data_IF_943197459255
#
_entry.id   IF_943197459255
#
_cell.length_a   1.000
_cell.length_b   1.000
_cell.length_c   1.000
_cell.angle_alpha   90.00
_cell.angle_beta   90.00
_cell.angle_gamma   90.00
#
_symmetry.space_group_name_H-M   'P 1'
#
loop_
_entity.id
_entity.type
_entity.pdbx_description
1 polymer ?
#
# COMPACT_ATOMS: atom_id res chain seq x y z
N UNK A 1 0.50 31.39 -15.76
CA UNK A 1 0.50 29.84 -16.24
C UNK A 1 2.21 29.47 -16.13
N UNK A 2 2.58 29.27 -14.78
CA UNK A 2 4.15 28.73 -14.68
C UNK A 2 4.30 26.97 -15.49
N UNK A 3 5.04 27.30 -16.35
CA UNK A 3 5.33 26.15 -17.27
C UNK A 3 6.09 25.49 -16.13
N UNK A 4 5.24 24.24 -16.05
CA UNK A 4 5.72 23.07 -14.73
C UNK A 4 7.39 22.29 -15.63
N UNK A 5 8.28 22.81 -15.11
CA UNK A 5 9.11 22.49 -15.17
C UNK A 5 9.82 21.06 -14.74
N UNK A 6 10.16 20.19 -15.87
CA UNK A 6 10.00 18.98 -15.64
C UNK A 6 11.56 18.28 -14.99
N UNK A 7 11.74 17.33 -14.86
CA UNK A 7 13.15 16.62 -13.87
C UNK A 7 13.63 16.87 -15.40
N UNK A 8 15.15 17.22 -14.72
CA UNK A 8 16.45 17.29 -15.92
C UNK A 8 16.29 16.05 -16.18
N UNK A 9 16.66 15.15 -16.21
CA UNK A 9 16.81 13.73 -16.52
C UNK A 9 15.49 13.57 -17.78
N UNK A 10 14.55 13.83 -17.28
CA UNK A 10 13.72 13.26 -18.44
C UNK A 10 13.19 14.20 -19.39
N UNK A 11 13.56 16.06 -18.89
CA UNK A 11 13.72 16.85 -20.12
C UNK A 11 14.82 16.53 -20.98
N UNK A 12 15.70 15.84 -20.61
CA UNK A 12 17.35 15.84 -21.61
C UNK A 12 17.23 14.79 -21.87
N UNK A 13 16.23 13.63 -21.86
CA UNK A 13 16.08 12.43 -22.54
C UNK A 13 14.42 12.18 -23.44
N UNK A 14 14.06 13.30 -23.36
CA UNK A 14 12.99 13.10 -23.85
C UNK A 14 12.79 13.14 -25.63
N UNK A 15 14.12 13.99 -26.26
CA UNK A 15 14.05 13.87 -27.43
C UNK A 15 14.76 12.86 -28.34
N UNK A 16 15.43 11.63 -27.45
CA UNK A 16 16.52 10.40 -27.82
C UNK A 16 15.74 9.12 -27.50
N UNK A 17 15.73 8.57 -28.90
CA UNK A 17 15.08 6.94 -28.47
C UNK A 17 16.28 5.75 -28.54
N UNK A 18 17.38 6.10 -28.48
CA UNK A 18 18.84 5.45 -28.94
C UNK A 18 19.54 5.97 -27.75
N UNK A 19 20.61 5.06 -26.72
CA UNK A 19 21.57 5.65 -26.01
C UNK A 19 22.54 6.03 -26.92
N UNK A 20 22.90 5.79 -28.37
CA UNK A 20 24.43 6.20 -29.38
C UNK A 20 23.73 7.59 -29.90
N UNK A 21 22.67 8.24 -29.71
CA UNK A 21 22.58 9.41 -30.11
C UNK A 21 22.30 10.77 -29.16
N UNK A 22 22.51 10.23 -27.47
CA UNK A 22 22.66 11.10 -26.59
C UNK A 22 23.88 11.58 -26.58
N UNK A 23 23.94 13.01 -26.30
CA UNK A 23 25.42 14.03 -26.30
C UNK A 23 26.10 13.60 -25.18
N UNK A 24 27.66 13.11 -25.56
CA UNK A 24 28.22 13.00 -24.26
C UNK A 24 28.02 13.58 -22.74
N UNK A 25 28.36 15.44 -23.33
CA UNK A 25 28.05 15.61 -21.93
C UNK A 25 26.61 15.61 -21.18
N UNK A 26 25.40 15.33 -21.81
CA UNK A 26 24.63 14.54 -20.99
C UNK A 26 24.67 13.45 -20.10
N UNK A 27 25.22 12.17 -21.33
CA UNK A 27 25.30 11.18 -20.67
C UNK A 27 26.42 11.67 -19.42
N UNK A 28 27.41 12.74 -19.22
CA UNK A 28 28.17 12.29 -17.86
C UNK A 28 27.21 13.32 -16.73
N UNK A 29 26.58 13.86 -17.23
CA UNK A 29 25.30 14.88 -16.24
C UNK A 29 24.79 13.55 -15.22
N UNK A 30 23.99 12.98 -16.30
CA UNK A 30 23.09 11.96 -15.59
C UNK A 30 23.82 10.78 -15.22
N UNK A 31 24.87 10.53 -15.21
CA UNK A 31 25.78 9.32 -14.80
C UNK A 31 26.58 9.80 -13.54
N UNK A 32 26.83 11.33 -13.25
CA UNK A 32 27.03 11.90 -12.13
C UNK A 32 25.84 11.52 -10.93
N UNK A 33 24.74 11.69 -11.30
CA UNK A 33 23.16 12.34 -10.30
C UNK A 33 23.00 10.58 -10.04
N UNK A 34 22.96 9.13 -10.94
CA UNK A 34 23.35 7.76 -10.87
C UNK A 34 24.18 7.78 -9.90
N UNK A 35 25.64 7.82 -9.64
CA UNK A 35 26.63 7.76 -9.39
C UNK A 35 26.81 8.40 -7.72
N UNK A 36 25.92 9.25 -7.35
CA UNK A 36 25.74 9.90 -6.34
C UNK A 36 25.18 9.75 -5.49
N UNK A 37 26.23 8.97 -3.48
CA UNK A 37 25.96 8.31 -3.17
C UNK A 37 24.48 8.57 -2.16
N UNK A 38 24.03 9.65 -2.37
CA UNK A 38 22.94 9.94 -1.66
C UNK A 38 21.57 9.59 -2.65
N UNK A 39 21.55 9.60 -4.42
CA UNK A 39 21.14 8.88 -4.77
C UNK A 39 20.98 7.10 -4.53
N UNK A 40 22.00 6.68 -4.34
CA UNK A 40 22.34 5.00 -4.10
C UNK A 40 21.86 4.87 -2.97
N UNK A 41 22.26 5.69 -1.76
CA UNK A 41 21.53 5.32 -0.31
C UNK A 41 20.05 5.11 -0.49
N UNK A 42 19.43 6.06 -1.14
CA UNK A 42 17.97 6.27 -1.57
C UNK A 42 17.36 5.05 -2.01
N UNK A 43 18.07 4.70 -3.17
CA UNK A 43 17.88 3.38 -3.73
C UNK A 43 18.05 2.24 -3.12
N UNK A 44 19.20 1.91 -1.76
CA UNK A 44 19.32 0.93 -0.85
C UNK A 44 18.13 0.51 0.16
N UNK A 45 18.02 1.94 0.52
CA UNK A 45 16.72 1.60 1.74
C UNK A 45 15.63 1.20 1.36
N UNK A 46 14.84 1.94 -0.19
CA UNK A 46 13.64 1.81 -0.70
C UNK A 46 13.61 -0.02 -0.94
N UNK A 47 15.00 -0.29 -1.54
CA UNK A 47 15.23 -1.98 -1.84
C UNK A 47 14.98 -2.40 -0.15
N UNK A 48 15.88 -2.59 0.42
CA UNK A 48 15.63 -3.13 2.07
C UNK A 48 13.96 -3.03 2.45
N UNK A 49 13.31 -1.96 1.82
CA UNK A 49 11.94 -2.07 2.69
C UNK A 49 11.31 -3.25 1.69
N UNK A 50 11.21 -3.18 0.69
CA UNK A 50 11.04 -3.97 -0.41
C UNK A 50 11.22 -5.19 0.30
N UNK A 51 11.78 -5.50 0.45
CA UNK A 51 12.63 -7.05 0.59
C UNK A 51 11.82 -7.30 2.01
N UNK A 52 11.82 -6.64 2.78
CA UNK A 52 10.81 -6.68 4.22
C UNK A 52 9.58 -7.02 3.81
N UNK A 53 8.86 -6.00 3.38
CA UNK A 53 7.79 -6.03 2.36
C UNK A 53 7.66 -7.85 1.95
N UNK A 54 8.47 -7.73 1.16
CA UNK A 54 8.24 -9.73 0.80
C UNK A 54 8.14 -10.85 1.59
N UNK A 55 9.14 -10.39 2.31
CA UNK A 55 9.55 -11.38 3.69
C UNK A 55 8.15 -10.77 5.07
N UNK A 56 7.54 -9.84 5.16
CA UNK A 56 6.61 -10.09 6.38
C UNK A 56 5.30 -10.47 5.42
N UNK A 57 4.93 -10.57 4.17
CA UNK A 57 4.00 -10.81 3.00
C UNK A 57 4.01 -12.68 3.55
N UNK A 58 4.83 -13.36 3.09
CA UNK A 58 5.68 -14.82 3.49
C UNK A 58 5.11 -14.83 4.44
N UNK A 59 5.68 -14.27 5.56
CA UNK A 59 5.21 -15.02 7.16
C UNK A 59 4.78 -14.76 7.25
N UNK A 60 3.02 -13.47 6.89
CA UNK A 60 1.77 -13.28 7.26
C UNK A 60 1.10 -14.47 6.74
N UNK A 61 1.27 -14.90 5.20
CA UNK A 61 0.44 -16.41 5.17
C UNK A 61 0.97 -17.46 5.39
N UNK A 62 2.28 -17.87 5.68
CA UNK A 62 2.53 -19.04 6.26
C UNK A 62 1.91 -19.10 7.50
N UNK A 63 2.10 -18.31 8.53
CA UNK A 63 1.99 -17.97 9.95
C UNK A 63 -0.10 -18.09 9.95
N UNK A 64 -0.53 -17.78 9.12
CA UNK A 64 -1.93 -17.04 9.15
C UNK A 64 -3.32 -17.50 8.65
N UNK A 65 -2.38 -18.27 7.23
CA UNK A 65 -3.78 -18.32 6.76
C UNK A 65 -4.61 -19.99 7.09
N UNK A 66 -4.54 -20.30 8.29
CA UNK A 66 -5.66 -21.03 8.88
C UNK A 66 -5.68 -20.59 10.15
N UNK A 67 -5.59 -19.30 10.17
CA UNK A 67 -5.62 -18.84 11.60
C UNK A 67 -6.99 -17.31 11.68
N UNK A 68 -6.82 -17.15 10.32
CA UNK A 68 -7.59 -15.77 10.91
C UNK A 68 -9.47 -16.19 10.94
N UNK A 69 -9.75 -15.38 11.60
CA UNK A 69 -11.19 -15.38 12.05
C UNK A 69 -11.97 -14.32 11.84
N UNK A 70 -11.47 -14.00 9.89
CA UNK A 70 -12.02 -13.43 9.57
C UNK A 70 -12.93 -13.68 8.88
N UNK A 71 -14.25 -12.90 8.23
CA UNK A 71 -15.16 -13.19 7.33
C UNK A 71 -14.60 -13.59 5.74
N UNK A 72 -14.98 -14.58 4.87
CA UNK A 72 -14.17 -15.60 3.96
C UNK A 72 -13.82 -14.05 3.05
N UNK A 73 -15.13 -13.77 3.03
CA UNK A 73 -15.13 -12.23 2.19
C UNK A 73 -13.58 -11.20 1.90
N UNK A 74 -13.51 -11.05 3.43
CA UNK A 74 -12.42 -10.17 3.76
C UNK A 74 -10.83 -10.91 3.61
N UNK A 75 -11.04 -12.24 4.01
CA UNK A 75 -9.90 -13.16 3.52
C UNK A 75 -9.35 -12.81 2.21
N UNK A 76 -10.40 -13.08 1.24
CA UNK A 76 -10.14 -12.77 -0.42
C UNK A 76 -9.27 -11.64 -0.78
N UNK A 77 -10.10 -10.53 0.23
CA UNK A 77 -10.23 -9.22 -0.58
C UNK A 77 -8.03 -8.55 0.48
N UNK A 78 -8.38 -9.33 1.81
CA UNK A 78 -6.94 -8.80 2.54
C UNK A 78 -5.78 -10.19 1.52
N UNK A 79 -5.97 -11.31 0.98
CA UNK A 79 -5.22 -11.95 0.06
C UNK A 79 -5.04 -10.98 -1.17
N UNK A 80 -5.93 -10.60 -1.71
CA UNK A 80 -5.64 -9.59 -2.68
C UNK A 80 -4.92 -8.53 -2.54
N UNK A 81 -5.12 -7.92 -1.03
CA UNK A 81 -4.10 -6.27 -1.16
C UNK A 81 -2.63 -7.36 -0.98
N UNK A 82 -2.59 -8.35 -0.35
CA UNK A 82 -1.44 -8.90 0.38
C UNK A 82 -0.08 -9.02 -1.61
N UNK A 83 -0.95 -9.15 -2.22
CA UNK A 83 -0.84 -9.94 -4.22
C UNK A 83 -0.36 -8.66 -4.66
N UNK A 84 -1.04 -7.53 -4.59
CA UNK A 84 -0.76 -6.13 -4.81
C UNK A 84 0.14 -5.72 -4.63
N UNK A 85 0.70 -5.47 -3.09
CA UNK A 85 2.04 -5.40 -2.58
C UNK A 85 3.13 -6.25 -2.70
N UNK A 86 2.88 -7.79 -2.67
CA UNK A 86 3.64 -8.40 -3.10
C UNK A 86 4.68 -8.32 -4.80
N UNK A 87 3.59 -7.88 -5.44
CA UNK A 87 3.50 -7.62 -6.89
C UNK A 87 4.64 -6.38 -7.19
N UNK A 88 4.02 -5.15 -6.47
CA UNK A 88 4.86 -3.76 -6.18
C UNK A 88 6.05 -3.94 -5.65
N UNK A 89 6.34 -4.63 -4.15
CA UNK A 89 7.63 -4.84 -3.56
C UNK A 89 8.81 -5.67 -4.63
N UNK A 90 8.51 -7.09 -5.38
CA UNK A 90 8.58 -7.79 -5.97
C UNK A 90 9.88 -7.14 -7.06
N UNK A 91 8.57 -6.74 -7.86
CA UNK A 91 9.06 -5.67 -9.06
C UNK A 91 10.07 -4.43 -9.10
N UNK A 92 9.70 -3.43 -7.66
CA UNK A 92 10.40 -2.60 -7.62
C UNK A 92 11.82 -2.88 -7.02
N UNK A 93 11.60 -3.79 -6.25
CA UNK A 93 12.94 -4.29 -6.04
C UNK A 93 13.94 -4.69 -7.13
N UNK A 94 13.37 -5.95 -8.33
CA UNK A 94 14.02 -5.96 -9.40
C UNK A 94 15.07 -4.61 -10.24
N UNK A 95 13.86 -3.99 -10.02
CA UNK A 95 14.09 -2.74 -10.49
C UNK A 95 15.30 -1.68 -9.88
N UNK A 96 15.43 -1.79 -8.58
CA UNK A 96 16.65 -1.11 -7.84
C UNK A 96 17.93 -2.07 -7.96
N UNK A 97 17.72 -3.37 -7.51
CA UNK A 97 18.97 -4.00 -7.81
C UNK A 97 19.44 -3.76 -9.22
N UNK A 98 18.74 -4.01 -10.25
CA UNK A 98 19.27 -3.42 -11.86
C UNK A 98 19.85 -2.05 -11.78
N UNK A 99 19.08 -1.38 -11.09
CA UNK A 99 19.76 0.10 -11.10
C UNK A 99 21.07 0.52 -10.41
N UNK A 100 21.23 -0.12 -8.92
CA UNK A 100 22.11 -0.37 -8.18
C UNK A 100 23.40 -0.97 -9.04
N UNK A 101 23.03 -1.99 -9.56
CA UNK A 101 23.98 -2.90 -10.50
C UNK A 101 24.79 -1.89 -11.56
N UNK A 102 23.86 -1.22 -12.38
CA UNK A 102 24.49 -0.80 -13.47
C UNK A 102 25.44 0.51 -12.93
N UNK A 103 24.83 1.22 -11.65
CA UNK A 103 24.81 2.54 -11.24
C UNK A 103 26.83 1.96 -10.56
N UNK A 104 27.31 0.61 -10.38
CA UNK A 104 28.23 0.57 -9.41
C UNK A 104 29.24 -0.11 -10.83
N UNK A 105 28.70 -1.02 -11.72
CA UNK A 105 29.28 -1.64 -12.68
C UNK A 105 29.35 -1.09 -14.21
N UNK A 106 29.01 -0.19 -14.24
CA UNK A 106 28.98 0.59 -15.70
C UNK A 106 29.98 1.61 -15.79
N UNK A 107 30.82 1.42 -16.53
CA UNK A 107 31.65 2.46 -17.13
C UNK A 107 31.45 3.54 -18.04
N UNK A 108 31.10 3.10 -19.37
CA UNK A 108 30.41 3.74 -20.19
C UNK A 108 29.06 4.95 -19.59
N UNK A 109 29.25 5.92 -19.39
CA UNK A 109 28.11 6.86 -18.89
C UNK A 109 26.64 6.78 -20.15
N UNK A 110 26.92 6.49 -20.94
CA UNK A 110 25.96 6.61 -22.16
C UNK A 110 25.02 4.91 -21.86
N UNK A 111 25.48 3.83 -21.14
CA UNK A 111 25.14 2.94 -21.35
C UNK A 111 24.35 2.60 -20.09
N UNK A 112 23.94 3.40 -18.94
CA UNK A 112 23.40 3.53 -17.88
C UNK A 112 21.72 3.93 -17.87
N UNK A 113 21.19 3.59 -19.60
CA UNK A 113 19.83 4.04 -19.55
C UNK A 113 19.12 2.32 -19.27
N UNK A 114 17.79 2.52 -19.02
CA UNK A 114 16.81 1.23 -18.58
C UNK A 114 16.72 0.64 -19.77
N UNK A 115 16.95 -0.60 -20.31
CA UNK A 115 16.50 -1.47 -21.55
C UNK A 115 14.55 -1.18 -21.45
N UNK A 116 14.43 -0.74 -22.38
CA UNK A 116 12.97 -0.69 -22.78
C UNK A 116 12.08 -1.86 -22.66
N UNK A 117 11.90 -3.11 -22.66
CA UNK A 117 10.98 -3.64 -22.38
C UNK A 117 11.53 -3.87 -20.62
N UNK A 118 12.36 -3.96 -20.41
CA UNK A 118 12.90 -4.34 -18.61
C UNK A 118 12.26 -2.54 -18.11
N UNK A 119 12.01 -1.96 -18.77
CA UNK A 119 11.36 -0.42 -17.89
C UNK A 119 9.86 -0.69 -18.17
N UNK A 120 9.54 -1.23 -19.57
CA UNK A 120 7.81 -1.29 -19.56
C UNK A 120 7.11 -2.80 -18.45
N UNK A 121 7.92 -3.62 -18.46
CA UNK A 121 7.60 -4.54 -17.70
C UNK A 121 7.67 -4.25 -16.25
N UNK A 122 8.64 -3.64 -15.50
CA UNK A 122 8.56 -3.14 -14.30
C UNK A 122 8.06 -1.88 -13.79
N UNK A 123 7.99 -0.35 -14.93
CA UNK A 123 7.30 -0.18 -14.66
C UNK A 123 5.38 -0.27 -14.46
N UNK A 124 5.08 -1.04 -15.45
CA UNK A 124 3.32 -2.03 -15.64
C UNK A 124 3.34 -2.87 -13.88
N UNK A 125 4.42 -3.77 -13.53
CA UNK A 125 4.11 -4.24 -12.74
C UNK A 125 3.85 -3.62 -11.29
N UNK A 126 4.59 -1.94 -11.17
CA UNK A 126 4.81 -1.32 -10.14
C UNK A 126 3.62 -0.80 -9.80
N UNK A 127 3.29 -0.09 -10.61
CA UNK A 127 1.97 0.69 -11.01
C UNK A 127 0.88 -0.13 -10.90
N UNK A 128 0.55 -1.43 -11.46
CA UNK A 128 -0.38 -2.55 -11.08
C UNK A 128 -0.38 -2.70 -9.64
N UNK A 129 0.61 -2.49 -8.51
CA UNK A 129 0.86 -2.82 -7.66
C UNK A 129 0.28 -2.11 -6.62
N UNK A 130 0.62 -0.72 -7.32
CA UNK A 130 -0.03 0.21 -6.26
C UNK A 130 -1.34 1.09 -6.53
N UNK A 131 -2.01 0.72 -7.40
CA UNK A 131 -3.17 1.03 -7.96
C UNK A 131 -4.11 -0.45 -7.11
N UNK A 132 -3.87 -1.88 -7.51
CA UNK A 132 -3.96 -2.62 -6.49
C UNK A 132 -4.26 -2.40 -5.31
N UNK A 133 -3.54 -2.19 -4.52
CA UNK A 133 -3.40 -1.52 -2.95
C UNK A 133 -4.89 -0.71 -2.71
N UNK A 134 -4.69 0.46 -3.37
CA UNK A 134 -5.68 1.47 -3.53
C UNK A 134 -7.04 1.22 -4.07
N UNK A 135 -7.21 0.17 -4.83
CA UNK A 135 -8.45 -0.49 -5.31
C UNK A 135 -9.33 -1.45 -4.38
N UNK A 136 -8.18 -2.36 -3.93
CA UNK A 136 -8.71 -3.16 -2.66
C UNK A 136 -8.67 -2.64 -1.34
N UNK A 137 -8.10 -1.64 -0.89
CA UNK A 137 -8.78 -0.98 -0.06
C UNK A 137 -10.17 -0.45 0.06
N UNK A 138 -10.39 0.24 -1.61
CA UNK A 138 -12.21 0.51 -1.71
C UNK A 138 -13.02 -0.50 -1.65
N UNK A 139 -12.32 -1.43 -1.93
CA UNK A 139 -12.86 -2.86 -2.32
C UNK A 139 -13.61 -3.50 -0.66
N UNK A 140 -12.56 -3.43 -0.10
CA UNK A 140 -12.41 -3.16 2.16
C UNK A 140 -14.10 -2.77 2.59
N UNK A 141 -13.72 -1.70 2.02
CA UNK A 141 -14.53 -0.37 2.76
C UNK A 141 -16.36 -1.01 2.54
N UNK A 142 -16.05 -1.06 1.22
CA UNK A 142 -17.48 -1.27 0.52
C UNK A 142 -17.89 -2.84 0.90
N UNK A 143 -17.36 -3.77 1.13
CA UNK A 143 -17.34 -5.05 2.01
C UNK A 143 -18.00 -4.27 3.39
N UNK A 144 -17.23 -3.91 4.34
CA UNK A 144 -17.80 -3.43 5.37
C UNK A 144 -18.61 -2.48 5.50
N UNK A 145 -19.01 -1.41 4.93
CA UNK A 145 -20.26 -1.07 4.60
C UNK A 145 -21.41 -2.07 4.43
N UNK A 146 -21.34 -2.98 3.41
CA UNK A 146 -22.16 -4.03 3.05
C UNK A 146 -22.34 -5.18 4.25
N UNK A 147 -21.16 -5.38 5.15
CA UNK A 147 -21.54 -6.42 6.14
C UNK A 147 -22.34 -5.53 7.44
N UNK A 148 -21.69 -4.16 7.20
CA UNK A 148 -22.55 -3.34 8.62
C UNK A 148 -24.01 -3.68 8.48
N UNK A 149 -24.14 -3.05 7.10
CA UNK A 149 -25.80 -2.92 6.89
C UNK A 149 -26.69 -3.87 6.73
N UNK A 150 -26.20 -4.73 6.75
CA UNK A 150 -27.15 -6.46 6.39
C UNK A 150 -26.49 -7.82 7.58
N UNK A 151 -25.82 -7.13 8.89
CA UNK A 151 -25.91 -7.78 9.19
C UNK A 151 -26.61 -9.06 10.04
N UNK A 152 -27.97 -9.17 9.64
CA UNK A 152 -28.86 -10.63 10.03
C UNK A 152 -28.67 -11.53 9.30
N UNK A 153 -28.22 -10.94 7.88
CA UNK A 153 -28.28 -11.86 6.72
C UNK A 153 -27.01 -12.08 5.76
N UNK A 154 -26.36 -11.48 6.11
CA UNK A 154 -24.60 -11.35 5.90
C UNK A 154 -24.20 -12.75 6.18
N UNK A 155 -24.23 -13.53 7.15
CA UNK A 155 -23.80 -14.93 7.31
C UNK A 155 -24.38 -15.85 6.54
N UNK A 156 -25.34 -15.85 5.71
CA UNK A 156 -26.07 -17.01 4.69
C UNK A 156 -25.51 -16.26 3.24
N UNK A 157 -25.01 -15.37 3.23
CA UNK A 157 -24.45 -15.25 1.89
C UNK A 157 -22.72 -15.86 1.98
N UNK A 158 -22.60 -16.27 1.55
CA UNK A 158 -21.22 -17.42 0.85
C UNK A 158 -20.24 -16.15 0.92
N UNK A 159 -19.52 -16.40 -0.29
CA UNK A 159 -17.88 -15.92 -0.60
C UNK A 159 -17.97 -15.16 -1.52
N UNK A 160 -19.44 -15.01 -2.01
CA UNK A 160 -19.64 -14.26 -3.27
C UNK A 160 -18.96 -12.78 -3.26
N UNK A 161 -19.19 -12.35 -2.77
CA UNK A 161 -19.08 -10.83 -2.71
C UNK A 161 -17.95 -10.17 -2.50
N UNK A 162 -17.11 -10.94 -1.69
CA UNK A 162 -15.47 -11.33 -2.02
C UNK A 162 -14.88 -10.97 -3.21
N UNK A 163 -15.44 -12.42 -3.74
CA UNK A 163 -14.78 -12.17 -5.34
C UNK A 163 -15.23 -11.70 -6.65
N UNK A 164 -16.02 -11.14 -6.24
CA UNK A 164 -17.18 -10.08 -7.22
C UNK A 164 -16.23 -9.10 -6.68
N UNK A 165 -15.92 -8.58 -5.76
CA UNK A 165 -15.34 -7.28 -4.99
C UNK A 165 -13.56 -7.43 -5.64
N UNK A 166 -13.40 -8.43 -5.54
CA UNK A 166 -11.58 -8.85 -6.62
C UNK A 166 -11.72 -8.53 -8.09
N UNK A 167 -12.99 -9.31 -8.44
CA UNK A 167 -12.57 -8.95 -10.29
C UNK A 167 -12.95 -7.77 -10.31
N UNK A 168 -13.58 -6.90 -9.69
CA UNK A 168 -13.81 -5.62 -10.31
C UNK A 168 -12.54 -5.28 -10.00
N UNK A 169 -11.82 -5.16 -8.78
CA UNK A 169 -10.51 -4.45 -8.28
C UNK A 169 -9.62 -5.04 -9.51
N UNK A 170 -9.56 -6.19 -10.10
CA UNK A 170 -8.22 -6.49 -11.20
C UNK A 170 -8.82 -5.85 -12.63
N UNK A 171 -9.79 -5.66 -12.89
CA UNK A 171 -10.70 -5.06 -13.82
C UNK A 171 -9.94 -3.68 -13.98
N UNK A 172 -10.25 -2.82 -12.89
CA UNK A 172 -10.05 -1.58 -12.54
C UNK A 172 -8.79 -0.99 -12.48
N UNK A 173 -7.88 -1.75 -11.66
CA UNK A 173 -6.36 -2.01 -11.97
C UNK A 173 -5.74 -2.42 -13.12
N UNK A 174 -6.08 -2.79 -14.27
CA UNK A 174 -5.56 -3.39 -15.57
C UNK A 174 -6.51 -1.93 -16.54
N UNK A 175 -6.89 -1.62 -16.22
CA UNK A 175 -7.70 -0.43 -16.93
C UNK A 175 -7.26 0.92 -16.25
N UNK A 176 -6.80 1.29 -15.18
CA UNK A 176 -5.83 2.39 -14.96
C UNK A 176 -4.43 1.65 -15.46
N UNK A 177 -3.92 0.83 -15.51
CA UNK A 177 -2.50 0.68 -16.07
C UNK A 177 -2.11 0.30 -17.70
N UNK A 178 -3.72 0.23 -18.22
CA UNK A 178 -3.60 0.17 -19.85
C UNK A 178 -3.80 1.27 -20.10
N UNK A 179 -4.76 2.24 -19.58
CA UNK A 179 -5.00 3.88 -20.21
C UNK A 179 -3.54 4.60 -20.08
N UNK A 180 -2.78 4.16 -18.54
CA UNK A 180 -1.60 5.12 -18.75
C UNK A 180 -0.35 4.34 -19.25
N UNK A 181 -0.36 3.00 -19.91
CA UNK A 181 0.49 2.61 -20.56
C UNK A 181 0.30 3.35 -22.30
N UNK A 182 -1.02 3.60 -22.68
CA UNK A 182 -1.55 4.28 -24.16
C UNK A 182 -0.63 5.58 -23.62
N UNK A 183 -0.71 6.18 -22.66
CA UNK A 183 0.19 7.74 -22.68
C UNK A 183 1.59 7.05 -22.39
N UNK A 184 2.26 6.55 -22.53
CA UNK A 184 3.71 6.20 -21.89
C UNK A 184 3.89 5.58 -23.45
N UNK A 185 3.56 5.10 -24.22
CA UNK A 185 3.89 4.35 -25.74
C UNK A 185 4.93 4.98 -26.74
N UNK A 186 5.79 6.44 -26.15
CA UNK A 186 6.49 6.72 -26.46
C UNK A 186 7.95 6.31 -26.72
N UNK A 187 8.99 6.70 -27.86
CA UNK A 187 10.27 5.77 -27.41
C UNK A 187 11.31 6.49 -26.68
N UNK A 188 10.88 7.02 -25.42
CA UNK A 188 12.02 7.96 -24.78
C UNK A 188 12.91 6.86 -24.08
N UNK A 189 14.57 7.56 -23.68
CA UNK A 189 15.20 6.80 -22.55
C UNK A 189 15.16 7.05 -21.72
N UNK A 190 14.67 6.00 -20.60
CA UNK A 190 14.20 6.14 -19.38
C UNK A 190 16.14 5.77 -18.19
N UNK A 191 15.67 6.22 -16.72
CA UNK A 191 17.02 6.30 -15.90
C UNK A 191 16.41 5.53 -15.07
N UNK A 192 15.48 5.49 -14.87
CA UNK A 192 14.56 5.18 -13.49
C UNK A 192 13.04 4.63 -14.12
N UNK A 193 12.77 3.14 -13.37
CA UNK A 193 11.50 2.32 -13.53
C UNK A 193 9.90 3.42 -12.81
N UNK A 194 10.18 4.63 -12.46
CA UNK A 194 9.15 4.88 -11.74
C UNK A 194 9.31 6.83 -12.71
N UNK A 195 10.39 6.98 -13.67
CA UNK A 195 9.91 8.15 -13.96
C UNK A 195 9.12 8.10 -15.11
N UNK A 196 8.16 9.49 -15.56
CA UNK A 196 7.28 9.23 -16.47
C UNK A 196 7.98 10.00 -17.55
N UNK A 197 7.15 10.24 -18.91
CA UNK A 197 8.00 10.92 -19.91
C UNK A 197 7.15 12.71 -19.41
N UNK A 198 8.03 13.55 -20.08
CA UNK A 198 7.90 15.02 -19.50
C UNK A 198 6.34 15.65 -19.97
N UNK A 199 6.04 15.09 -21.53
CA UNK A 199 4.24 15.68 -21.88
C UNK A 199 3.83 15.66 -21.17
N UNK A 200 3.71 14.52 -19.63
CA UNK A 200 2.29 14.36 -18.87
C UNK A 200 2.67 15.22 -17.47
N UNK A 201 3.66 15.83 -17.24
CA UNK A 201 3.81 16.11 -15.78
C UNK A 201 2.84 16.73 -14.42
N UNK A 202 2.26 17.79 -15.62
CA UNK A 202 0.73 18.53 -15.20
C UNK A 202 -0.18 18.01 -14.77
N UNK A 203 -0.60 16.63 -15.43
CA UNK A 203 -1.76 16.07 -14.74
C UNK A 203 -1.08 15.05 -13.31
N UNK A 204 0.28 14.91 -13.41
CA UNK A 204 0.63 13.80 -12.18
C UNK A 204 0.06 14.57 -10.71
N UNK A 205 0.43 16.08 -10.81
CA UNK A 205 -0.22 17.01 -9.60
C UNK A 205 -1.78 16.66 -9.31
N UNK A 206 -2.44 16.94 -10.39
CA UNK A 206 -3.70 16.46 -10.11
C UNK A 206 -4.17 15.02 -10.02
N UNK A 207 -3.81 14.28 -10.36
CA UNK A 207 -3.40 12.77 -9.60
C UNK A 207 -3.19 12.61 -8.37
N UNK A 208 -2.31 13.22 -7.59
CA UNK A 208 -1.80 13.31 -6.29
C UNK A 208 -2.94 13.80 -5.61
N UNK A 209 -3.31 15.38 -6.10
CA UNK A 209 -4.65 15.74 -5.34
C UNK A 209 -5.76 15.24 -5.29
N UNK A 210 -6.41 14.31 -5.99
CA UNK A 210 -7.16 12.95 -6.00
C UNK A 210 -7.27 11.93 -5.61
N UNK A 211 -5.69 11.37 -5.63
CA UNK A 211 -5.29 10.37 -4.47
C UNK A 211 -5.53 10.11 -2.97
N UNK A 212 -4.89 11.88 -2.77
CA UNK A 212 -5.09 12.40 -1.44
C UNK A 212 -6.49 12.48 -0.96
N UNK A 213 -7.46 13.05 -1.70
CA UNK A 213 -8.74 13.43 -0.94
C UNK A 213 -9.54 11.83 -0.97
N UNK A 214 -9.13 11.11 -1.85
CA UNK A 214 -9.47 10.12 -1.59
C UNK A 214 -9.44 9.34 -0.32
N UNK A 215 -8.44 9.07 -0.32
CA UNK A 215 -7.46 8.43 1.11
C UNK A 215 -8.14 9.16 2.65
N UNK A 216 -8.59 10.55 2.15
CA UNK A 216 -9.26 11.14 3.11
C UNK A 216 -10.23 10.55 3.51
N UNK A 217 -11.16 10.74 2.16
CA UNK A 217 -12.45 9.71 2.26
C UNK A 217 -12.83 9.04 2.68
N UNK A 218 -11.69 7.78 2.14
CA UNK A 218 -11.40 6.30 2.75
C UNK A 218 -11.13 6.17 4.63
N UNK A 219 -10.44 7.10 4.51
CA UNK A 219 -9.96 7.53 6.69
C UNK A 219 -11.64 7.43 7.34
N UNK A 220 -12.15 8.53 6.73
CA UNK A 220 -13.31 9.35 7.22
C UNK A 220 -14.38 8.45 7.29
N UNK A 221 -14.93 7.13 5.97
CA UNK A 221 -15.74 6.31 6.41
C UNK A 221 -15.62 5.10 7.17
N UNK A 222 -14.15 5.06 7.34
CA UNK A 222 -13.30 3.62 7.97
C UNK A 222 -13.69 3.78 9.84
N UNK A 223 -13.38 5.73 10.12
CA UNK A 223 -13.84 6.14 10.81
C UNK A 223 -14.62 5.63 11.71
N UNK A 224 -16.05 6.32 10.90
CA UNK A 224 -17.14 6.32 10.67
C UNK A 224 -17.94 4.88 11.00
N UNK A 225 -17.68 3.65 10.05
CA UNK A 225 -18.00 2.56 10.43
C UNK A 225 -17.66 1.80 11.75
N UNK A 226 -16.39 2.20 12.14
CA UNK A 226 -15.58 1.98 13.13
C UNK A 226 -16.53 2.23 14.41
N UNK A 227 -16.66 3.54 14.28
CA UNK A 227 -17.78 4.24 15.93
C UNK A 227 -18.99 3.93 15.68
N UNK A 228 -19.51 3.26 14.49
CA UNK A 228 -20.69 2.71 14.64
C UNK A 228 -20.50 1.48 14.94
N UNK A 229 -19.80 0.59 14.97
CA UNK A 229 -20.28 -0.84 14.98
C UNK A 229 -19.83 -0.94 16.25
N UNK A 230 -18.99 -0.13 17.15
CA UNK A 230 -18.80 0.42 18.66
C UNK A 230 -19.98 0.14 19.15
N UNK A 231 -20.80 1.49 18.72
CA UNK A 231 -21.80 1.78 18.78
C UNK A 231 -23.14 1.02 19.17
N UNK A 232 -23.24 0.12 18.05
CA UNK A 232 -24.11 -0.79 17.73
C UNK A 232 -23.74 -1.85 18.39
N UNK A 233 -22.18 -2.49 19.12
CA UNK A 233 -22.01 -4.11 19.09
C UNK A 233 -23.16 -3.65 21.13
N UNK A 234 -23.26 -3.14 21.77
CA UNK A 234 -23.89 -2.49 22.85
C UNK A 234 -25.47 -2.87 23.09
N UNK A 235 -25.92 -2.90 21.56
CA UNK A 235 -27.66 -3.40 22.01
C UNK A 235 -27.81 -4.40 21.29
N UNK A 236 -27.29 -6.19 21.27
CA UNK A 236 -27.54 -6.98 20.34
C UNK A 236 -27.36 -8.95 21.18
N UNK A 237 -28.27 -9.74 20.61
CA UNK A 237 -28.63 -10.89 21.20
C UNK A 237 -27.27 -11.69 20.65
N UNK A 238 -27.07 -12.60 21.74
CA UNK A 238 -25.75 -13.33 20.91
C UNK A 238 -24.92 -13.88 20.07
N UNK A 239 -25.64 -14.30 19.32
CA UNK A 239 -25.21 -14.66 17.87
C UNK A 239 -24.73 -13.17 17.19
N UNK A 240 -25.55 -12.07 17.06
CA UNK A 240 -25.51 -10.97 16.66
C UNK A 240 -24.29 -10.37 17.33
N UNK A 241 -24.05 -10.87 18.17
CA UNK A 241 -22.78 -10.15 19.26
C UNK A 241 -21.60 -10.78 19.13
N UNK A 242 -21.27 -12.08 18.02
CA UNK A 242 -20.18 -12.74 17.49
C UNK A 242 -19.91 -11.71 16.32
N UNK A 243 -20.61 -11.35 15.32
CA UNK A 243 -20.87 -10.84 14.46
C UNK A 243 -20.24 -9.42 14.60
N UNK A 244 -20.76 -8.50 15.45
CA UNK A 244 -20.64 -7.08 15.77
C UNK A 244 -19.15 -7.20 16.78
N UNK A 245 -18.87 -7.99 16.91
CA UNK A 245 -17.04 -8.17 17.51
C UNK A 245 -16.02 -8.20 16.62
N UNK A 246 -16.63 -9.18 15.14
CA UNK A 246 -15.83 -9.17 14.02
C UNK A 246 -15.52 -8.01 13.03
N UNK A 247 -16.98 -6.99 13.31
CA UNK A 247 -17.01 -6.14 12.03
C UNK A 247 -16.16 -5.09 13.17
N UNK A 248 -16.38 -4.96 14.57
CA UNK A 248 -15.15 -3.98 14.86
C UNK A 248 -13.85 -4.09 14.88
N UNK A 249 -13.17 -5.72 15.13
CA UNK A 249 -11.96 -5.72 14.73
C UNK A 249 -11.44 -5.45 13.29
N UNK A 250 -12.38 -6.50 12.33
CA UNK A 250 -12.14 -5.56 10.91
C UNK A 250 -11.84 -4.25 10.98
N UNK A 251 -13.09 -3.85 11.05
CA UNK A 251 -13.30 -1.99 10.89
C UNK A 251 -11.71 -1.33 11.53
N UNK A 252 -11.67 -1.88 12.69
CA UNK A 252 -10.44 -1.20 13.54
C UNK A 252 -8.72 -1.63 12.50
N UNK A 253 -8.51 -2.74 12.27
CA UNK A 253 -7.49 -3.19 11.57
C UNK A 253 -7.89 -2.13 9.63
N UNK A 254 -8.70 -2.24 8.95
CA UNK A 254 -9.00 -1.45 8.22
C UNK A 254 -8.79 0.47 8.39
N UNK A 255 -8.95 0.54 9.25
CA UNK A 255 -8.52 1.99 10.03
C UNK A 255 -7.15 2.27 9.88
N UNK A 256 -6.46 1.30 10.75
CA UNK A 256 -4.78 1.04 10.99
C UNK A 256 -4.45 0.96 9.17
N UNK A 257 -5.04 0.55 8.18
CA UNK A 257 -4.29 0.09 6.85
C UNK A 257 -4.79 1.60 5.97
N UNK A 258 -5.89 2.37 6.10
CA UNK A 258 -5.92 3.61 5.68
C UNK A 258 -5.03 4.66 6.50
N UNK A 259 -4.99 4.93 7.58
CA UNK A 259 -3.93 5.18 8.30
C UNK A 259 -3.12 5.70 7.81
N UNK A 260 -2.50 4.34 7.54
CA UNK A 260 -0.69 4.14 6.98
C UNK A 260 -0.70 4.65 6.05
N UNK A 261 -1.39 4.46 4.75
CA UNK A 261 -1.66 4.94 3.36
C UNK A 261 -1.90 6.42 3.17
N UNK A 262 -2.89 7.08 4.58
CA UNK A 262 -2.82 8.57 4.16
C UNK A 262 -1.73 9.07 4.30
N UNK A 263 -0.99 8.60 5.62
CA UNK A 263 0.04 9.42 5.95
C UNK A 263 1.29 9.17 5.06
N UNK A 264 1.37 8.19 4.68
CA UNK A 264 2.45 7.88 3.71
C UNK A 264 2.13 8.54 2.33
N UNK A 265 0.96 8.60 1.89
CA UNK A 265 0.73 9.21 1.23
C UNK A 265 0.86 11.32 0.80
N UNK A 266 0.31 11.20 2.00
CA UNK A 266 0.10 12.41 2.50
C UNK A 266 1.70 13.50 1.92
N UNK A 267 2.42 12.38 2.83
CA UNK A 267 4.34 12.91 3.19
C UNK A 267 4.29 12.77 2.19
N UNK A 268 3.95 12.03 0.95
CA UNK A 268 5.01 11.85 -0.39
C UNK A 268 4.33 12.63 -1.40
N UNK A 269 3.06 13.04 -1.36
CA UNK A 269 2.45 14.10 -2.12
C UNK A 269 3.27 15.50 -1.42
N UNK A 270 3.08 15.86 -0.79
CA UNK A 270 3.49 17.21 0.18
C UNK A 270 5.42 17.02 -0.46
N UNK A 271 6.06 16.05 -0.38
CA UNK A 271 7.70 16.15 -0.42
C UNK A 271 7.92 16.60 -2.41
N UNK A 272 6.96 15.63 -2.98
CA UNK A 272 6.71 15.78 -4.29
C UNK A 272 6.60 17.42 -5.08
N UNK A 273 5.90 17.37 -3.89
CA UNK A 273 5.28 18.76 -4.72
C UNK A 273 6.55 20.31 -4.00
N UNK A 274 7.28 19.98 -2.28
CA UNK A 274 8.09 20.88 -2.29
C UNK A 274 8.81 21.13 -3.13
N UNK A 275 9.35 19.67 -3.34
CA UNK A 275 10.76 19.59 -4.20
C UNK A 275 10.29 20.04 -5.72
N UNK A 276 9.33 20.11 -6.27
CA UNK A 276 9.26 20.77 -7.41
C UNK A 276 9.40 22.36 -7.66
N UNK A 277 8.73 23.32 -6.47
CA UNK A 277 8.38 24.18 -6.05
C UNK A 277 9.61 24.86 -5.46
N UNK A 278 10.75 24.05 -4.92
CA UNK A 278 11.97 24.86 -4.35
C UNK A 278 13.04 24.46 -5.42
N UNK A 279 13.31 23.23 -5.16
CA UNK A 279 14.46 22.64 -6.25
C UNK A 279 14.31 21.96 -7.55
N UNK A 280 13.68 23.54 -8.40
CA UNK A 280 13.24 22.78 -9.68
C UNK A 280 14.56 22.90 -10.25
N UNK A 281 15.44 23.81 -10.39
CA UNK A 281 16.73 23.85 -10.38
C UNK A 281 18.64 22.97 -10.22
N UNK A 282 17.66 22.10 -9.21
CA UNK A 282 18.60 21.24 -8.23
C UNK A 282 19.49 20.07 -9.34
N UNK A 283 20.06 19.83 -9.87
CA UNK A 283 20.50 18.48 -10.44
C UNK A 283 20.35 17.29 -9.77
N UNK A 284 20.47 17.06 -8.22
CA UNK A 284 20.06 16.28 -7.93
C UNK A 284 18.30 15.82 -7.29
N UNK A 285 17.66 16.76 -8.16
CA UNK A 285 16.07 16.64 -7.87
C UNK A 285 15.70 15.26 -8.04
N UNK A 286 16.17 14.34 -9.08
CA UNK A 286 15.66 12.81 -9.30
C UNK A 286 16.41 12.03 -7.58
N UNK A 287 17.45 12.39 -7.20
CA UNK A 287 17.64 11.57 -5.99
C UNK A 287 16.85 12.23 -4.86
N UNK A 288 16.64 12.81 -4.61
CA UNK A 288 15.29 13.77 -4.00
C UNK A 288 13.92 12.84 -3.93
N UNK A 289 13.95 12.79 -4.75
CA UNK A 289 12.40 12.17 -5.42
C UNK A 289 12.26 10.94 -5.44
N UNK A 290 13.37 10.16 -5.86
CA UNK A 290 13.75 9.04 -5.21
C UNK A 290 14.02 8.44 -3.44
N UNK A 291 14.43 9.49 -2.56
CA UNK A 291 13.94 9.65 -1.44
C UNK A 291 13.21 9.78 -0.86
N UNK A 292 12.21 10.81 -1.51
CA UNK A 292 11.33 10.74 -1.29
C UNK A 292 9.89 9.90 -1.56
N UNK A 293 10.24 9.02 -2.43
CA UNK A 293 9.12 7.71 -2.68
C UNK A 293 8.49 6.84 -1.58
N UNK A 294 7.54 7.07 -1.17
CA UNK A 294 7.46 6.22 0.47
C UNK A 294 6.47 5.16 -0.10
N UNK A 295 6.31 4.83 -0.86
CA UNK A 295 5.32 3.58 -1.90
C UNK A 295 5.50 2.31 -1.18
N UNK A 296 7.64 1.85 -1.15
CA UNK A 296 7.71 0.97 -0.56
C UNK A 296 7.42 0.90 1.05
N UNK A 297 7.92 1.67 1.32
CA UNK A 297 7.53 1.80 3.05
C UNK A 297 6.00 1.28 3.05
N UNK A 298 4.77 2.15 2.77
CA UNK A 298 3.51 1.72 2.87
C UNK A 298 3.35 0.40 2.33
N UNK A 299 4.32 -0.69 1.52
CA UNK A 299 3.64 -1.78 1.16
C UNK A 299 4.59 -2.71 2.50
N UNK A 300 5.79 -2.45 2.93
CA UNK A 300 5.97 -3.06 3.95
C UNK A 300 5.09 -2.73 5.25
N UNK A 301 5.02 -1.80 5.73
CA UNK A 301 3.89 -1.40 6.77
C UNK A 301 2.86 -1.82 6.70
N UNK A 302 2.04 -2.14 5.66
CA UNK A 302 0.56 -3.07 5.75
C UNK A 302 0.68 -4.52 6.24
N UNK A 303 1.44 -5.28 5.74
CA UNK A 303 1.58 -6.63 6.28
C UNK A 303 1.85 -6.64 7.58
N UNK A 304 2.91 -5.68 8.04
CA UNK A 304 3.45 -5.92 9.26
C UNK A 304 2.25 -5.38 10.50
N UNK A 305 1.77 -4.11 10.30
CA UNK A 305 0.83 -3.70 10.95
C UNK A 305 -0.46 -4.63 11.32
N UNK A 306 -0.88 -5.29 10.04
CA UNK A 306 -1.75 -6.44 10.41
C UNK A 306 -1.19 -7.96 11.18
N UNK A 307 0.09 -7.86 10.79
CA UNK A 307 0.67 -9.08 11.84
C UNK A 307 0.77 -8.72 13.06
N UNK A 308 0.48 -7.79 13.84
CA UNK A 308 1.26 -6.82 15.07
C UNK A 308 -0.27 -6.96 15.76
N UNK A 309 -1.16 -6.33 14.49
CA UNK A 309 -3.07 -6.52 15.01
C UNK A 309 -3.70 -7.62 15.25
N UNK A 310 -3.04 -9.06 14.53
CA UNK A 310 -3.31 -10.28 14.58
C UNK A 310 -2.72 -10.27 15.96
N UNK A 311 -1.20 -11.18 16.21
CA UNK A 311 -1.13 -11.28 17.57
C UNK A 311 -1.48 -10.47 19.00
N UNK A 312 -1.64 -9.43 18.60
CA UNK A 312 -2.25 -8.71 19.70
C UNK A 312 -3.95 -8.89 19.98
N UNK A 313 -4.36 -8.99 19.03
CA UNK A 313 -6.09 -9.43 19.25
C UNK A 313 -5.88 -11.37 19.64
N UNK A 314 -4.92 -12.03 19.09
CA UNK A 314 -4.53 -13.22 20.07
C UNK A 314 -4.18 -13.15 21.58
N UNK A 315 -3.56 -12.48 21.77
CA UNK A 315 -3.30 -12.33 23.45
C UNK A 315 -4.45 -11.62 23.81
N UNK A 316 -5.04 -10.74 23.48
CA UNK A 316 -6.34 -10.23 24.16
C UNK A 316 -7.20 -11.26 24.37
N UNK A 317 -7.25 -12.12 23.31
CA UNK A 317 -8.51 -12.95 23.59
C UNK A 317 -7.83 -14.28 24.20
N UNK A 318 -6.69 -14.62 24.28
CA UNK A 318 -6.04 -15.36 25.76
C UNK A 318 -6.09 -15.05 27.14
N UNK A 319 -5.90 -13.78 27.29
CA UNK A 319 -5.70 -13.02 28.57
C UNK A 319 -7.15 -13.13 28.90
N UNK A 320 -8.45 -12.73 28.59
CA UNK A 320 -9.36 -12.83 28.59
C UNK A 320 -9.93 -13.86 28.77
N UNK A 321 -9.29 -15.41 28.36
CA UNK A 321 -9.81 -16.52 28.43
C UNK A 321 -9.18 -17.24 30.09
N UNK A 322 -7.86 -16.83 30.16
CA UNK A 322 -7.01 -16.96 31.17
C UNK A 322 -7.68 -16.59 32.65
N UNK A 323 -8.21 -15.02 32.66
CA UNK A 323 -8.57 -14.47 33.50
C UNK A 323 -9.98 -15.00 34.01
N UNK A 324 -11.24 -15.65 32.77
CA UNK A 324 -12.02 -16.38 33.28
C UNK A 324 -12.24 -17.57 33.95
N UNK A 325 -10.80 -18.15 33.49
CA UNK A 325 -10.62 -19.91 34.23
C UNK A 325 -10.01 -19.45 35.58
N UNK A 326 -9.30 -18.46 35.87
CA UNK A 326 -8.73 -17.98 37.12
C UNK A 326 -9.61 -17.92 38.01
N UNK A 327 -10.90 -17.89 38.07
CA UNK A 327 -11.69 -16.88 38.94
C UNK A 327 -12.29 -18.91 39.46
N UNK A 328 -12.00 -18.21 41.46
CA UNK A 328 -12.40 -19.79 41.64
C UNK A 328 -13.96 -20.15 41.46
N UNK A 329 -14.09 -21.43 41.32
CA UNK A 329 -15.68 -22.07 40.83
C UNK A 329 -16.28 -22.63 41.86
N UNK A 330 -15.61 -23.09 43.20
CA UNK A 330 -16.12 -23.45 44.37
C UNK A 330 -16.49 -22.87 45.70
N UNK A 331 -17.85 -22.84 46.10
CA UNK A 331 -18.37 -22.20 47.12
C UNK A 331 -18.95 -20.82 47.22
N UNK A 332 -19.34 -19.84 47.61
CA UNK A 332 -19.89 -18.93 48.19
C UNK A 332 -18.66 -17.87 47.19
N UNK A 333 -17.86 -17.75 47.32
CA UNK A 333 -16.54 -16.86 46.26
C UNK A 333 -17.10 -17.29 45.12
N UNK A 334 -17.12 -18.72 44.78
CA UNK A 334 -17.53 -18.98 43.14
C UNK A 334 -18.91 -18.76 42.67
N UNK A 335 -19.85 -17.83 43.27
CA UNK A 335 -21.19 -17.79 43.44
C UNK A 335 -20.80 -15.92 42.96
N UNK A 336 -20.27 -15.53 43.79
CA UNK A 336 -20.48 -14.02 43.90
C UNK A 336 -19.19 -13.92 42.85
N UNK A 337 -18.41 -14.30 42.17
CA UNK A 337 -17.07 -14.23 40.90
C UNK A 337 -17.98 -14.34 39.98
N UNK A 338 -18.90 -15.29 39.34
CA UNK A 338 -19.86 -16.03 38.49
C UNK A 338 -21.10 -14.94 38.26
N UNK A 339 -21.65 -14.15 39.19
CA UNK A 339 -22.61 -12.95 39.38
C UNK A 339 -21.64 -11.82 39.12
N UNK A 340 -20.43 -11.40 39.33
CA UNK A 340 -19.59 -10.38 39.07
C UNK A 340 -19.28 -10.48 37.28
N UNK A 341 -19.18 -11.75 36.90
CA UNK A 341 -18.58 -11.75 35.86
C UNK A 341 -19.87 -11.59 34.76
N UNK A 342 -21.12 -11.95 35.53
CA UNK A 342 -22.75 -12.12 34.77
C UNK A 342 -22.62 -10.28 34.51
N UNK A 343 -22.74 -9.95 35.65
CA UNK A 343 -22.88 -8.22 35.82
C UNK A 343 -21.95 -7.69 34.71
N UNK A 344 -20.57 -8.12 34.90
CA UNK A 344 -19.73 -7.16 33.64
C UNK A 344 -19.94 -7.69 32.41
N UNK A 345 -20.40 -8.46 31.70
CA UNK A 345 -20.94 -9.19 30.67
C UNK A 345 -22.53 -8.36 30.05
N UNK A 346 -23.18 -8.33 31.33
CA UNK A 346 -24.48 -7.52 30.52
C UNK A 346 -25.15 -6.50 31.26
N UNK A 347 -23.79 -5.97 31.54
CA UNK A 347 -23.79 -3.89 31.30
C UNK A 347 -23.44 -4.06 29.98
#
# INVERSE_FOLDING_TARGET
MASFQTSFMAAALSNYSDPDSVPQDTCIRIAEVLRNPFYRGAQFVNCLESVGAVTCIIYAVCRYRKKLSFHPNIEILLCTLYVSCLLHATFYCVAKVYQLSVSFFTINECHMFLPRNFYIITHAFIVFGNCGIRNTQTAMIIERCVATALVDTYEKRCRTLGVILTSIVIIATSMEVGFGFYIIAGNHLMTNSLMYPDSKSGNVTITFAIILVFSCCSLATTISLFCFNVHRRRRRTLTSRYQSVENVSTSALLCIISIIQLVTFALYAFAMTYLRLTQNSNPLLDAYKEAGYLVPLTTFLIPFATIVFIENSKKRRRSGIDGMVKVKTNGQEGWENYVAVLNRHWK
#
